data_IF_769087606781
#
_entry.id   IF_769087606781
#
_cell.length_a   1.000
_cell.length_b   1.000
_cell.length_c   1.000
_cell.angle_alpha   90.00
_cell.angle_beta   90.00
_cell.angle_gamma   90.00
#
_symmetry.space_group_name_H-M   'P 1'
#
loop_
_entity.id
_entity.type
_entity.pdbx_description
1 polymer ?
#
# COMPACT_ATOMS: atom_id res chain seq x y z
N UNK A 1 -9.51 -11.83 -25.24
CA UNK A 1 -11.09 -13.05 -23.92
C UNK A 1 -10.74 -14.31 -23.98
N UNK A 2 -10.13 -15.00 -23.24
CA UNK A 2 -10.06 -16.37 -23.53
C UNK A 2 -11.14 -17.28 -23.36
N UNK A 3 -11.70 -17.90 -24.09
CA UNK A 3 -13.12 -18.96 -24.12
C UNK A 3 -12.68 -20.17 -23.90
N UNK A 4 -12.78 -20.68 -22.17
CA UNK A 4 -12.12 -21.68 -21.99
C UNK A 4 -13.73 -22.53 -21.51
N UNK A 5 -13.37 -24.34 -22.49
CA UNK A 5 -14.49 -24.64 -21.79
C UNK A 5 -14.96 -24.96 -20.37
N UNK A 6 -16.29 -25.45 -19.85
CA UNK A 6 -16.26 -25.13 -18.75
C UNK A 6 -15.44 -26.05 -17.35
N UNK A 7 -14.98 -27.34 -17.78
CA UNK A 7 -14.27 -28.23 -17.52
C UNK A 7 -12.84 -27.85 -17.06
N UNK A 8 -12.86 -26.85 -18.07
CA UNK A 8 -11.31 -26.38 -17.93
C UNK A 8 -11.07 -24.78 -17.14
N UNK A 9 -12.57 -23.81 -17.16
CA UNK A 9 -12.74 -23.53 -16.22
C UNK A 9 -12.90 -23.83 -14.52
N UNK A 10 -13.32 -25.39 -14.57
CA UNK A 10 -13.37 -26.03 -13.44
C UNK A 10 -12.07 -26.18 -12.65
N UNK A 11 -11.37 -26.43 -13.49
CA UNK A 11 -10.23 -27.60 -13.24
C UNK A 11 -9.52 -25.95 -12.90
N UNK A 12 -9.41 -24.57 -13.34
CA UNK A 12 -8.32 -23.64 -13.06
C UNK A 12 -8.97 -23.50 -11.77
N UNK A 13 -10.48 -23.46 -11.35
CA UNK A 13 -10.78 -22.44 -10.37
C UNK A 13 -10.43 -23.61 -9.23
N UNK A 14 -10.32 -25.00 -9.43
CA UNK A 14 -9.85 -25.92 -8.42
C UNK A 14 -8.30 -25.91 -8.05
N UNK A 15 -7.56 -25.55 -9.05
CA UNK A 15 -5.90 -25.20 -9.28
C UNK A 15 -5.78 -23.62 -8.48
N UNK A 16 -6.51 -23.32 -8.92
CA UNK A 16 -6.82 -21.54 -8.45
C UNK A 16 -6.84 -21.76 -6.85
N UNK A 17 -7.76 -22.45 -6.20
CA UNK A 17 -7.77 -22.51 -4.96
C UNK A 17 -6.67 -22.94 -3.93
N UNK A 18 -5.82 -24.36 -4.40
CA UNK A 18 -4.92 -25.00 -4.14
C UNK A 18 -3.66 -24.49 -3.81
N UNK A 19 -3.47 -23.15 -4.97
CA UNK A 19 -2.47 -22.83 -4.89
C UNK A 19 -2.52 -21.70 -3.51
N UNK A 20 -3.60 -21.25 -3.79
CA UNK A 20 -4.35 -20.13 -2.97
C UNK A 20 -4.06 -20.36 -1.67
N UNK A 21 -4.29 -21.88 -1.09
CA UNK A 21 -4.06 -22.34 0.32
C UNK A 21 -2.92 -22.45 0.45
N UNK A 22 -1.97 -23.60 -0.21
CA UNK A 22 -0.59 -23.50 -0.25
C UNK A 22 0.26 -21.97 -0.14
N UNK A 23 0.00 -20.92 -0.95
CA UNK A 23 0.85 -19.59 -0.50
C UNK A 23 0.40 -19.45 0.77
N UNK A 24 -1.11 -19.53 0.96
CA UNK A 24 -1.77 -18.78 2.39
C UNK A 24 -1.07 -20.05 3.59
N UNK A 25 -0.45 -21.17 3.48
CA UNK A 25 0.27 -22.15 4.36
C UNK A 25 1.70 -21.28 4.51
N UNK A 26 2.23 -21.07 3.57
CA UNK A 26 3.36 -20.74 3.46
C UNK A 26 3.98 -18.96 4.00
N UNK A 27 2.62 -18.44 4.68
CA UNK A 27 2.92 -17.05 5.32
C UNK A 27 2.25 -16.96 6.94
N UNK A 28 2.83 -16.44 7.51
CA UNK A 28 1.95 -16.40 8.42
C UNK A 28 0.54 -15.55 8.50
N UNK A 29 -0.40 -16.19 9.84
CA UNK A 29 -1.61 -16.01 9.53
C UNK A 29 -2.50 -14.40 9.72
N UNK A 30 -1.85 -13.50 10.69
CA UNK A 30 -1.64 -11.75 9.90
C UNK A 30 -1.24 -11.19 9.28
N UNK A 31 -0.25 -12.04 8.23
CA UNK A 31 -0.01 -11.52 7.26
C UNK A 31 -0.89 -11.23 5.99
N UNK A 32 -1.37 -13.18 5.68
CA UNK A 32 -2.23 -13.28 5.13
C UNK A 32 -3.61 -12.24 5.65
N UNK A 33 -4.31 -11.83 6.36
CA UNK A 33 -5.41 -11.07 7.15
C UNK A 33 -5.02 -10.12 6.75
N UNK A 34 -4.25 -9.20 6.71
CA UNK A 34 -3.79 -7.99 6.17
C UNK A 34 -3.75 -7.97 4.67
N UNK A 35 -3.46 -8.54 4.29
CA UNK A 35 -2.83 -8.75 2.64
C UNK A 35 -4.68 -8.49 2.35
N UNK A 36 -5.07 -9.55 2.48
CA UNK A 36 -6.63 -9.87 2.04
C UNK A 36 -7.52 -8.61 1.93
N UNK A 37 -6.92 -8.00 3.37
CA UNK A 37 -8.13 -6.73 3.52
C UNK A 37 -7.61 -5.68 2.89
N UNK A 38 -6.11 -5.68 2.56
CA UNK A 38 -5.67 -4.73 1.77
C UNK A 38 -5.98 -4.99 0.15
N UNK A 39 -6.68 -5.68 -0.30
CA UNK A 39 -6.40 -6.54 -1.58
C UNK A 39 -8.07 -6.27 -1.64
N UNK A 40 -8.94 -6.13 -0.83
CA UNK A 40 -10.44 -6.01 -0.53
C UNK A 40 -10.64 -4.51 -0.57
N UNK A 41 -10.00 -3.69 -0.13
CA UNK A 41 -9.84 -2.28 0.22
C UNK A 41 -9.50 -1.52 -1.28
N UNK A 42 -8.38 -2.06 -2.19
CA UNK A 42 -8.48 -1.74 -3.49
C UNK A 42 -9.31 -2.09 -4.22
N UNK A 43 -9.86 -3.17 -4.06
CA UNK A 43 -11.40 -3.61 -5.22
C UNK A 43 -12.35 -3.02 -5.19
N UNK A 44 -12.58 -2.61 -3.15
CA UNK A 44 -13.69 -1.81 -3.07
C UNK A 44 -13.73 -0.08 -3.68
N UNK A 45 -12.27 0.29 -3.64
CA UNK A 45 -11.98 1.86 -4.08
C UNK A 45 -12.67 1.72 -5.69
N UNK A 46 -11.97 0.66 -6.50
CA UNK A 46 -12.08 0.85 -7.54
C UNK A 46 -13.56 0.40 -8.09
N UNK A 47 -14.21 -0.15 -7.19
CA UNK A 47 -16.10 -1.02 -7.62
C UNK A 47 -16.63 0.77 -7.23
N UNK A 48 -16.13 1.73 -5.94
CA UNK A 48 -16.90 2.74 -5.76
C UNK A 48 -16.45 3.70 -7.19
N UNK A 49 -15.73 3.58 -7.66
CA UNK A 49 -14.92 4.68 -8.86
C UNK A 49 -16.27 4.20 -10.13
N UNK A 50 -16.64 3.20 -10.44
CA UNK A 50 -17.23 2.40 -11.32
C UNK A 50 -15.60 2.41 -12.49
N UNK A 51 -14.87 1.28 -12.16
CA UNK A 51 -13.58 0.85 -12.90
C UNK A 51 -14.12 -0.33 -13.23
N UNK A 52 -14.26 -1.78 -14.58
CA UNK A 52 -15.07 -1.79 -14.66
C UNK A 52 -14.19 -3.66 -14.68
N UNK A 53 -13.09 -3.37 -14.35
CA UNK A 53 -12.15 -4.16 -14.30
C UNK A 53 -10.02 -3.45 -13.40
N UNK A 54 -10.91 -3.63 -11.76
CA UNK A 54 -9.66 -3.13 -11.33
C UNK A 54 -8.64 -4.17 -11.58
N UNK A 55 -8.11 -4.84 -12.02
CA UNK A 55 -6.85 -5.71 -12.70
C UNK A 55 -6.56 -6.04 -13.85
N UNK A 56 -7.42 -5.45 -14.50
CA UNK A 56 -7.32 -5.27 -16.27
C UNK A 56 -6.28 -5.28 -16.85
N UNK A 57 -6.05 -4.92 -18.23
CA UNK A 57 -5.20 -4.74 -19.22
C UNK A 57 -5.07 -3.48 -19.96
N UNK A 58 -5.66 -2.70 -19.39
CA UNK A 58 -5.84 -1.38 -20.21
C UNK A 58 -4.73 -0.73 -20.01
N UNK A 59 -3.92 -0.02 -21.17
CA UNK A 59 -3.43 1.27 -20.35
C UNK A 59 -3.70 2.13 -19.71
N UNK A 60 -2.74 2.30 -18.38
CA UNK A 60 -3.24 3.17 -17.84
C UNK A 60 -3.02 2.82 -16.22
N UNK A 61 -3.20 1.76 -16.40
CA UNK A 61 -3.55 1.06 -15.19
C UNK A 61 -2.52 1.31 -14.22
N UNK A 62 -0.97 1.75 -14.03
CA UNK A 62 -0.33 2.46 -13.47
C UNK A 62 -1.01 4.13 -12.96
N UNK A 63 -1.28 4.12 -13.49
CA UNK A 63 -1.51 6.09 -13.38
C UNK A 63 -2.66 5.50 -12.31
N UNK A 64 -3.80 4.81 -12.38
CA UNK A 64 -4.72 4.32 -11.94
C UNK A 64 -4.69 3.83 -9.91
N UNK A 65 -3.44 2.85 -10.25
CA UNK A 65 -2.98 2.40 -9.54
C UNK A 65 -1.64 3.77 -8.19
N UNK A 66 -1.15 3.77 -9.52
CA UNK A 66 -0.77 5.43 -8.29
C UNK A 66 -1.97 6.60 -7.84
N UNK A 67 -2.78 6.88 -8.26
CA UNK A 67 -4.29 7.79 -7.64
C UNK A 67 -4.09 7.07 -6.46
N UNK A 68 -4.69 5.31 -6.32
CA UNK A 68 -4.83 4.73 -5.61
C UNK A 68 -4.29 4.95 -4.27
N UNK A 69 -2.70 4.97 -4.32
CA UNK A 69 -1.48 4.94 -3.80
C UNK A 69 -1.54 6.65 -3.25
N UNK A 70 -1.89 7.51 -3.85
CA UNK A 70 -2.03 8.57 -3.09
C UNK A 70 -3.58 9.12 -2.47
N UNK A 71 -4.21 8.37 -2.38
CA UNK A 71 -5.40 8.02 -1.84
C UNK A 71 -5.25 7.32 -0.91
N UNK A 72 -4.95 6.25 -0.52
CA UNK A 72 -4.08 5.85 0.36
C UNK A 72 -3.44 6.71 1.79
N UNK A 73 -2.23 7.48 0.49
CA UNK A 73 -1.37 7.72 1.25
C UNK A 73 -2.29 8.82 2.47
N UNK A 74 -3.35 9.98 1.52
CA UNK A 74 -4.43 10.91 2.11
C UNK A 74 -5.03 10.81 3.28
N UNK A 75 -5.21 9.39 3.61
CA UNK A 75 -5.48 9.05 4.94
C UNK A 75 -6.75 8.32 4.48
N UNK A 76 -7.70 7.84 3.75
CA UNK A 76 -9.26 6.99 3.76
C UNK A 76 -9.17 7.17 5.16
N UNK A 77 -8.93 6.74 6.24
CA UNK A 77 -9.38 6.22 7.74
C UNK A 77 -9.61 8.08 8.27
N UNK A 78 -11.34 8.03 7.87
CA UNK A 78 -11.71 9.61 8.08
C UNK A 78 -11.52 9.95 9.75
N UNK A 79 -11.13 8.72 10.58
CA UNK A 79 -10.69 8.78 12.19
C UNK A 79 -9.97 8.92 12.67
N UNK A 80 -8.81 8.58 11.72
CA UNK A 80 -7.35 8.86 11.63
C UNK A 80 -7.10 9.98 11.40
N UNK A 81 -6.33 11.36 11.89
CA UNK A 81 -5.54 12.23 11.50
C UNK A 81 -4.09 12.16 10.91
N UNK A 82 -4.19 10.91 11.24
CA UNK A 82 -2.46 10.66 11.41
C UNK A 82 -1.90 10.07 9.78
N UNK A 83 -1.52 10.98 8.78
CA UNK A 83 -0.68 10.67 8.09
C UNK A 83 -0.25 9.26 7.99
N UNK A 84 -0.62 8.32 7.24
CA UNK A 84 0.14 6.96 6.86
C UNK A 84 1.40 6.88 6.48
N UNK A 85 2.20 6.13 7.05
CA UNK A 85 3.65 5.55 6.99
C UNK A 85 3.79 5.41 5.83
N UNK A 86 5.17 5.65 5.18
CA UNK A 86 5.40 5.68 4.00
C UNK A 86 5.64 3.54 4.02
N UNK A 87 6.12 3.13 4.84
CA UNK A 87 6.31 1.32 4.78
C UNK A 87 4.40 1.02 4.46
N UNK A 88 3.27 1.70 5.53
CA UNK A 88 2.12 1.00 5.19
C UNK A 88 1.63 1.12 4.05
N UNK A 89 1.92 2.41 3.09
CA UNK A 89 1.52 2.32 1.72
C UNK A 89 1.87 1.58 0.80
N UNK A 90 3.57 1.00 0.85
CA UNK A 90 4.37 0.42 0.29
C UNK A 90 3.49 -0.90 0.53
N UNK A 91 3.35 -1.57 1.74
CA UNK A 91 2.50 -2.89 1.81
C UNK A 91 1.12 -2.68 1.23
N UNK A 92 0.32 -1.75 0.63
CA UNK A 92 -0.90 -1.58 0.05
C UNK A 92 -0.18 -1.77 -1.36
N UNK A 93 0.46 -1.21 -1.91
CA UNK A 93 0.93 -0.84 -3.14
C UNK A 93 1.56 -2.79 -3.45
N UNK A 94 2.11 -3.21 -2.47
CA UNK A 94 2.20 -4.60 -3.09
C UNK A 94 1.76 -5.61 -2.77
N UNK A 95 0.51 -5.32 -2.14
CA UNK A 95 -0.88 -6.22 -2.23
C UNK A 95 -1.75 -5.96 -3.41
N UNK A 96 -1.52 -4.77 -4.08
CA UNK A 96 -2.10 -4.97 -5.48
C UNK A 96 -1.57 -5.50 -6.19
N UNK A 97 -0.02 -5.24 -6.31
CA UNK A 97 1.15 -6.08 -7.36
C UNK A 97 0.77 -7.15 -7.04
N UNK A 98 0.24 -8.50 -5.99
CA UNK A 98 -0.18 -9.45 -6.08
C UNK A 98 -1.54 -9.81 -6.37
N UNK A 99 -2.22 -9.02 -6.49
CA UNK A 99 -3.83 -9.34 -7.59
C UNK A 99 -3.86 -9.43 -8.86
N UNK A 100 -2.79 -8.29 -9.07
CA UNK A 100 -2.35 -8.21 -10.60
C UNK A 100 -1.60 -9.84 -11.24
N UNK A 101 -0.21 -9.68 -10.43
CA UNK A 101 0.33 -11.44 -10.57
C UNK A 101 -0.52 -12.11 -10.60
N UNK A 102 -1.04 -12.23 -9.35
CA UNK A 102 -2.64 -13.60 -9.59
C UNK A 102 -3.28 -13.87 -11.32
N UNK A 103 -3.66 -12.41 -12.16
CA UNK A 103 -4.27 -12.79 -12.82
C UNK A 103 -2.79 -12.54 -14.28
N UNK A 104 -2.08 -13.03 -14.15
CA UNK A 104 -0.66 -12.77 -15.15
C UNK A 104 -0.72 -11.78 -15.66
N UNK A 105 -1.12 -10.75 -14.87
CA UNK A 105 -0.72 -9.13 -15.63
C UNK A 105 0.77 -8.79 -14.54
N UNK A 106 1.27 -7.63 -15.40
CA UNK A 106 2.29 -7.01 -14.92
C UNK A 106 2.12 -6.13 -13.81
N UNK A 107 2.93 -6.09 -12.59
CA UNK A 107 2.83 -5.17 -11.69
C UNK A 107 2.60 -4.03 -12.13
N UNK A 108 1.44 -3.21 -11.73
CA UNK A 108 1.60 -1.81 -11.78
C UNK A 108 2.21 -0.69 -11.08
N UNK A 109 2.68 -1.82 -10.03
CA UNK A 109 3.62 -0.36 -8.97
C UNK A 109 4.84 -1.42 -8.09
N UNK A 110 5.71 -0.90 -10.00
CA UNK A 110 6.87 -1.88 -9.78
C UNK A 110 8.14 -0.71 -9.15
N UNK A 111 8.03 -1.22 -7.37
CA UNK A 111 8.88 0.02 -6.59
C UNK A 111 10.34 -0.47 -7.00
N UNK A 112 10.95 -1.18 -7.77
CA UNK A 112 12.18 -1.52 -8.25
C UNK A 112 12.47 -0.67 -9.18
N UNK A 113 11.85 -0.22 -10.13
CA UNK A 113 11.59 1.33 -11.11
C UNK A 113 11.23 2.91 -10.58
N UNK A 114 12.63 3.05 -10.61
CA UNK A 114 12.46 4.69 -9.91
C UNK A 114 11.68 5.71 -10.77
N UNK A 115 11.67 5.02 -12.32
CA UNK A 115 10.39 6.15 -12.97
C UNK A 115 8.80 5.52 -12.68
N UNK A 116 8.59 4.17 -11.99
CA UNK A 116 7.44 3.89 -11.93
C UNK A 116 6.51 5.41 -11.22
N UNK A 117 5.17 5.46 -11.21
CA UNK A 117 4.63 6.78 -10.76
C UNK A 117 4.20 6.48 -9.09
N UNK A 118 3.99 5.09 -8.49
CA UNK A 118 3.57 4.66 -7.85
C UNK A 118 4.96 4.33 -6.93
N UNK A 119 6.45 4.06 -7.62
CA UNK A 119 7.57 4.07 -6.54
C UNK A 119 8.91 5.53 -6.28
N UNK A 120 7.62 6.47 -6.94
CA UNK A 120 7.99 7.73 -7.25
C UNK A 120 7.51 8.90 -5.83
N UNK A 121 6.14 8.24 -5.68
CA UNK A 121 4.99 8.90 -4.91
C UNK A 121 5.65 8.24 -3.28
N UNK A 122 5.68 6.93 -3.51
CA UNK A 122 6.19 6.06 -1.91
C UNK A 122 7.63 6.52 -1.43
N UNK A 123 8.82 7.02 -2.70
CA UNK A 123 10.13 7.56 -2.58
C UNK A 123 10.16 8.50 -1.80
N UNK A 124 9.12 9.60 -2.75
CA UNK A 124 8.74 11.02 -2.04
C UNK A 124 8.44 11.17 -0.35
N UNK A 125 7.52 10.36 -0.07
CA UNK A 125 7.15 9.65 1.27
C UNK A 125 8.00 9.36 2.17
N UNK A 126 9.12 8.82 1.68
CA UNK A 126 10.13 8.00 2.39
C UNK A 126 11.22 9.31 3.04
N UNK A 127 11.29 9.77 1.58
CA UNK A 127 12.09 10.98 1.83
C UNK A 127 11.79 12.24 2.99
N UNK A 128 10.53 12.51 3.12
CA UNK A 128 10.22 13.45 3.38
C UNK A 128 9.94 12.72 5.18
N UNK A 129 10.15 11.38 5.47
CA UNK A 129 9.70 10.72 6.52
C UNK A 129 11.42 10.95 7.28
N UNK A 130 12.08 10.52 6.49
CA UNK A 130 13.82 11.05 6.63
C UNK A 130 14.07 12.22 7.40
N UNK A 131 13.71 13.04 6.67
CA UNK A 131 13.46 14.41 6.69
C UNK A 131 13.14 14.79 8.15
N UNK A 132 12.07 14.53 8.63
CA UNK A 132 11.13 14.46 9.91
C UNK A 132 12.10 13.77 10.95
N UNK A 133 12.46 12.48 10.69
CA UNK A 133 13.55 11.75 11.90
C UNK A 133 14.57 12.50 11.59
N UNK A 134 15.22 13.25 10.80
CA UNK A 134 16.34 14.01 11.06
C UNK A 134 16.13 15.09 11.95
N UNK A 135 14.86 16.23 11.79
CA UNK A 135 14.29 17.28 12.58
C UNK A 135 14.32 16.77 14.20
N UNK A 136 13.40 15.88 14.55
CA UNK A 136 12.72 15.49 15.78
C UNK A 136 13.59 15.21 17.00
N UNK A 137 14.45 14.63 16.60
CA UNK A 137 15.51 14.37 17.97
C UNK A 137 16.02 15.75 18.34
N UNK A 138 16.72 16.82 17.21
CA UNK A 138 16.97 18.00 17.53
C UNK A 138 15.90 19.15 17.74
N UNK A 139 14.29 19.11 17.61
CA UNK A 139 13.72 19.61 18.32
C UNK A 139 13.09 18.96 19.73
N UNK A 140 12.84 17.72 19.96
CA UNK A 140 12.79 17.51 21.42
C UNK A 140 14.09 17.75 22.11
N UNK A 141 15.20 17.84 21.93
CA UNK A 141 16.75 18.30 22.76
C UNK A 141 16.72 19.86 22.85
N UNK A 142 15.58 20.27 21.44
CA UNK A 142 15.63 22.14 21.80
C UNK A 142 14.64 21.91 22.85
N UNK A 143 13.75 21.04 22.32
CA UNK A 143 12.57 21.68 23.76
C UNK A 143 12.56 21.34 25.43
N UNK A 144 13.41 20.33 25.35
CA UNK A 144 14.16 19.96 26.50
C UNK A 144 14.67 20.77 27.34
N UNK A 145 15.51 21.65 26.76
CA UNK A 145 16.41 22.12 27.34
C UNK A 145 15.56 24.10 27.57
N UNK A 146 14.77 24.20 26.89
CA UNK A 146 14.17 25.22 26.63
C UNK A 146 13.13 24.98 27.77
N UNK A 147 12.51 23.97 27.92
CA UNK A 147 12.02 23.72 29.68
C UNK A 147 12.83 23.88 30.51
N UNK A 148 14.12 23.48 30.69
CA UNK A 148 15.27 23.05 31.55
C UNK A 148 15.39 24.78 32.15
N UNK A 149 15.54 25.76 31.10
CA UNK A 149 15.56 26.99 31.04
C UNK A 149 14.84 27.44 31.77
N UNK A 150 13.36 27.60 31.35
CA UNK A 150 11.77 27.55 32.32
C UNK A 150 11.92 27.40 33.18
N UNK A 151 12.37 26.07 33.78
CA UNK A 151 12.41 25.68 35.17
C UNK A 151 13.16 26.21 35.97
N UNK A 152 14.41 26.60 35.72
CA UNK A 152 15.24 27.55 36.15
C UNK A 152 15.11 28.76 36.79
N UNK A 153 14.54 29.20 35.63
CA UNK A 153 13.90 31.06 35.97
C UNK A 153 12.56 31.11 37.06
N UNK A 154 12.08 29.69 36.90
CA UNK A 154 10.94 29.56 37.80
C UNK A 154 10.85 29.24 39.31
N UNK A 155 12.25 29.11 39.71
CA UNK A 155 12.82 28.18 40.91
C UNK A 155 13.31 29.78 41.59
N UNK A 156 13.65 30.78 41.06
CA UNK A 156 13.95 32.02 41.86
C UNK A 156 12.85 32.66 42.16
#
# INVERSE_FOLDING_TARGET
MFFLPDRAKSHLNDMGDRVDRELAQSRQGTEIETEAARQAHYIKWADILGIPDPCGSYPGYQRIVAIYIKFVQCGVNINNIKSIRSATVRGYAESVNTLFRLRNMPAPADLSDPNNMSAMLINNMLREEQIARQRAPLDNDIFAEIRRVADASKSD
#
